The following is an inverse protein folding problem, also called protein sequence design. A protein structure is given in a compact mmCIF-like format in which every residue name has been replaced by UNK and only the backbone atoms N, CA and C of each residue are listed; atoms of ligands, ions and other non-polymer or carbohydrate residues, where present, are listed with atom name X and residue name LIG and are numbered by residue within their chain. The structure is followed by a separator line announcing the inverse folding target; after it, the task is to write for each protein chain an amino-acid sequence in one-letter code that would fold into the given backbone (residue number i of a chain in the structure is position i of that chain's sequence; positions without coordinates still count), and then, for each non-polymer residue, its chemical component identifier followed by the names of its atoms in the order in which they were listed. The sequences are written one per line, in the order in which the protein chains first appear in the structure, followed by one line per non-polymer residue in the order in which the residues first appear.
data_IF_301198718426
#
_entry.id   IF_301198718426
#
_cell.length_a   1.000
_cell.length_b   1.000
_cell.length_c   1.000
_cell.angle_alpha   90.00
_cell.angle_beta   90.00
_cell.angle_gamma   90.00
#
_symmetry.space_group_name_H-M   'P 1'
#
loop_
_entity.id
_entity.type
_entity.pdbx_description
1 polymer ?
#
# COMPACT_ATOMS: atom_id res chain seq x y z
N UNK A 1 12.38 15.54 -11.00
CA UNK A 1 12.40 13.94 -10.85
C UNK A 1 11.10 13.71 -11.27
N UNK A 2 10.80 14.30 -12.83
CA UNK A 2 9.67 15.13 -13.30
C UNK A 2 8.70 14.21 -13.46
N UNK A 3 9.43 12.83 -14.22
CA UNK A 3 8.17 11.78 -14.34
C UNK A 3 7.59 10.95 -13.16
N UNK A 4 8.42 11.34 -12.17
CA UNK A 4 7.69 10.86 -10.89
C UNK A 4 6.84 11.62 -9.88
N UNK A 5 7.01 13.38 -10.29
CA UNK A 5 6.91 14.24 -9.72
C UNK A 5 5.29 14.39 -11.05
N UNK A 6 5.44 14.01 -12.02
CA UNK A 6 4.26 13.92 -12.54
C UNK A 6 3.17 13.00 -12.60
N UNK A 7 4.00 11.71 -12.44
CA UNK A 7 3.08 10.60 -11.95
C UNK A 7 2.03 10.52 -10.70
N UNK A 8 2.80 11.65 -9.90
CA UNK A 8 2.09 11.50 -8.36
C UNK A 8 1.00 12.73 -8.58
N UNK A 9 1.12 13.65 -9.02
CA UNK A 9 0.47 14.89 -8.98
C UNK A 9 -0.26 14.76 -10.53
N UNK A 10 0.33 14.43 -11.48
CA UNK A 10 -0.24 15.10 -12.91
C UNK A 10 -1.28 13.87 -13.46
N UNK A 11 -1.01 12.79 -12.89
CA UNK A 11 -1.93 11.48 -12.81
C UNK A 11 -3.13 11.72 -11.99
N UNK A 12 -4.28 11.47 -12.76
CA UNK A 12 -5.22 11.52 -11.41
C UNK A 12 -6.14 10.44 -12.00
N UNK A 13 -6.74 9.84 -10.61
CA UNK A 13 -8.09 8.77 -11.36
C UNK A 13 -9.71 9.60 -10.97
N UNK A 14 -10.07 10.51 -11.51
CA UNK A 14 -11.61 11.12 -10.59
C UNK A 14 -10.83 12.20 -9.96
N UNK A 15 -11.09 12.76 -8.66
CA UNK A 15 -10.58 13.86 -7.77
C UNK A 15 -9.50 13.64 -7.48
N UNK A 16 -8.66 12.41 -7.50
CA UNK A 16 -7.33 12.27 -6.39
C UNK A 16 -6.68 11.83 -7.77
N UNK A 17 -5.03 12.48 -6.71
CA UNK A 17 -4.04 12.22 -7.66
C UNK A 17 -3.55 11.16 -7.34
N UNK A 18 -2.83 10.66 -8.23
CA UNK A 18 -2.20 9.31 -8.46
C UNK A 18 -1.39 9.08 -6.57
N UNK A 19 -0.64 10.07 -6.13
CA UNK A 19 -0.25 9.65 -5.00
C UNK A 19 -1.35 9.19 -3.72
N UNK A 20 -2.66 9.85 -3.82
CA UNK A 20 -3.58 9.94 -2.77
C UNK A 20 -4.14 8.20 -2.87
N UNK A 21 -4.20 7.67 -4.38
CA UNK A 21 -4.54 6.60 -4.55
C UNK A 21 -3.79 5.21 -3.92
N UNK A 22 -2.25 5.75 -4.39
CA UNK A 22 -1.05 4.71 -4.27
C UNK A 22 -1.09 4.81 -2.64
N UNK A 23 -1.19 6.22 -1.48
CA UNK A 23 -1.33 6.52 -0.61
C UNK A 23 -2.12 5.11 0.22
N UNK A 24 -3.81 5.43 -0.17
CA UNK A 24 -4.79 4.96 0.27
C UNK A 24 -4.75 3.30 0.08
N UNK A 25 -4.02 3.10 -0.84
CA UNK A 25 -4.46 0.98 -1.29
C UNK A 25 -3.10 1.02 -0.30
N UNK A 26 -2.11 1.64 -0.26
CA UNK A 26 -0.68 0.35 0.53
C UNK A 26 -1.40 0.87 2.29
N UNK A 27 -2.16 1.91 2.58
CA UNK A 27 -2.82 1.71 4.07
C UNK A 27 -3.99 0.69 4.15
N UNK A 28 -4.74 0.45 3.21
CA UNK A 28 -5.55 -0.83 2.97
C UNK A 28 -5.04 -1.95 2.94
N UNK A 29 -3.63 -2.14 2.24
CA UNK A 29 -3.22 -3.35 1.83
C UNK A 29 -2.18 -3.42 3.68
N UNK A 30 -1.54 -2.62 4.59
CA UNK A 30 -1.24 -3.08 5.87
C UNK A 30 -2.38 -2.85 6.90
N UNK A 31 -3.67 -2.17 7.16
CA UNK A 31 -4.54 -3.12 7.43
C UNK A 31 -5.09 -4.47 7.18
N UNK A 32 -4.75 -4.77 6.05
CA UNK A 32 -5.39 -6.04 5.96
C UNK A 32 -4.60 -7.26 6.37
N UNK A 33 -3.04 -7.10 5.93
CA UNK A 33 -1.65 -7.87 6.37
C UNK A 33 -2.08 -8.02 8.18
N UNK A 34 -2.10 -6.60 8.84
CA UNK A 34 -2.32 -6.62 9.87
C UNK A 34 -3.72 -7.21 10.76
N UNK A 35 -4.89 -7.15 9.95
CA UNK A 35 -5.84 -8.00 10.42
C UNK A 35 -5.67 -9.75 10.11
N UNK A 36 -4.99 -10.11 9.06
CA UNK A 36 -4.83 -11.52 8.81
C UNK A 36 -3.61 -11.82 10.46
N UNK A 37 -2.96 -10.99 10.43
CA UNK A 37 -2.23 -11.77 11.44
C UNK A 37 -2.42 -11.66 12.95
N UNK A 38 -3.64 -10.52 13.18
CA UNK A 38 -4.54 -10.25 14.42
C UNK A 38 -5.82 -11.81 14.97
N UNK A 39 -6.04 -11.38 13.47
CA UNK A 39 -7.23 -12.39 13.12
C UNK A 39 -7.31 -13.58 13.67
N UNK A 40 -6.11 -14.62 13.46
CA UNK A 40 -5.70 -15.62 13.89
C UNK A 40 -5.63 -15.91 15.29
N UNK A 41 -6.22 -15.74 16.01
CA UNK A 41 -6.52 -15.65 17.34
C UNK A 41 -8.01 -15.42 17.50
N UNK A 42 -8.80 -14.66 16.60
CA UNK A 42 -9.71 -14.34 16.63
C UNK A 42 -11.11 -15.45 16.06
N UNK A 43 -10.45 -16.12 14.52
CA UNK A 43 -11.08 -16.87 13.47
C UNK A 43 -10.25 -18.02 13.40
N UNK A 44 -11.17 -19.21 12.93
CA UNK A 44 -10.50 -20.51 12.72
C UNK A 44 -10.45 -20.46 11.15
N UNK A 45 -11.13 -19.33 10.47
CA UNK A 45 -10.71 -19.37 9.14
C UNK A 45 -9.94 -18.50 8.92
N UNK A 46 -9.42 -17.90 9.44
CA UNK A 46 -8.11 -16.88 9.47
C UNK A 46 -6.98 -17.62 9.98
N UNK A 47 -6.80 -18.79 10.94
CA UNK A 47 -5.94 -19.07 11.03
C UNK A 47 -5.41 -20.37 9.70
N UNK A 48 -6.53 -20.90 9.06
CA UNK A 48 -6.22 -21.67 7.89
C UNK A 48 -5.62 -20.60 7.16
N UNK A 49 -5.41 -19.29 6.86
CA UNK A 49 -4.81 -19.04 5.79
C UNK A 49 -3.48 -18.54 6.03
N UNK A 50 -2.74 -19.39 4.72
CA UNK A 50 -1.14 -19.85 5.06
C UNK A 50 -0.41 -18.18 5.18
N UNK A 51 0.95 -18.89 5.88
CA UNK A 51 2.07 -17.79 6.34
C UNK A 51 2.69 -16.88 5.09
N UNK A 52 2.31 -17.69 3.71
CA UNK A 52 3.04 -17.15 3.15
C UNK A 52 1.94 -15.90 2.76
N UNK A 53 1.07 -16.06 2.25
CA UNK A 53 -0.05 -15.01 1.99
C UNK A 53 0.19 -13.38 2.76
N UNK A 54 0.45 -13.46 4.02
CA UNK A 54 0.85 -13.01 5.06
C UNK A 54 2.30 -12.20 4.80
N UNK A 55 3.07 -12.30 4.26
CA UNK A 55 4.06 -12.90 3.76
C UNK A 55 4.49 -11.82 2.46
N UNK A 56 3.27 -12.46 1.27
CA UNK A 56 3.44 -11.88 -0.11
C UNK A 56 2.55 -9.90 0.39
N UNK A 57 1.69 -10.26 1.14
CA UNK A 57 0.42 -8.84 1.42
C UNK A 57 1.56 -7.55 2.16
N UNK A 58 2.78 -8.11 2.99
CA UNK A 58 3.58 -7.30 3.53
C UNK A 58 4.60 -6.59 2.44
N UNK A 59 5.11 -7.57 1.57
CA UNK A 59 6.40 -7.16 0.89
C UNK A 59 5.65 -6.30 -0.10
N UNK A 60 3.87 -6.63 -0.87
CA UNK A 60 3.61 -5.84 -1.12
C UNK A 60 3.49 -4.41 -0.87
N UNK A 61 2.90 -4.16 0.54
CA UNK A 61 2.92 -2.81 1.18
C UNK A 61 4.00 -2.37 1.48
N UNK A 62 4.95 -2.95 1.62
CA UNK A 62 6.77 -2.58 1.34
C UNK A 62 6.70 -1.97 0.31
N UNK A 63 7.13 -2.68 -0.74
CA UNK A 63 6.89 -2.01 -2.35
C UNK A 63 5.99 -0.38 -2.43
N UNK A 64 4.86 -0.70 -2.42
CA UNK A 64 3.29 0.56 -2.92
C UNK A 64 3.89 1.70 -1.44
N UNK A 65 4.63 1.49 -0.25
CA UNK A 65 4.75 2.25 0.90
C UNK A 65 6.13 2.93 0.09
N UNK A 66 7.73 2.40 0.01
CA UNK A 66 8.65 2.83 -1.30
C UNK A 66 7.96 4.12 -2.11
N UNK A 67 6.98 3.25 -3.38
CA UNK A 67 6.58 3.98 -4.17
C UNK A 67 5.59 5.34 -3.70
N UNK A 68 5.33 5.14 -2.84
CA UNK A 68 4.23 6.63 -2.01
C UNK A 68 4.86 7.55 -1.66
N UNK A 69 6.02 7.11 -0.93
CA UNK A 69 7.66 7.86 0.04
C UNK A 69 8.15 8.16 -1.36
N UNK A 70 8.70 8.31 -2.62
CA UNK A 70 9.36 8.81 -3.49
C UNK A 70 8.20 9.46 -4.32
N UNK A 71 6.91 8.97 -4.50
CA UNK A 71 6.15 10.24 -5.28
C UNK A 71 6.17 11.42 -4.14
N UNK A 72 5.60 11.08 -2.95
CA UNK A 72 5.81 12.69 -1.83
C UNK A 72 7.33 12.91 -1.41
N UNK A 73 8.45 12.69 -1.55
CA UNK A 73 9.57 13.50 -1.90
C UNK A 73 10.18 13.97 -3.16
N UNK A 74 9.25 13.61 -4.53
CA UNK A 74 9.65 14.12 -5.83
C UNK A 74 9.17 15.51 -5.86
N UNK A 75 8.17 16.42 -5.00
CA UNK A 75 7.80 17.36 -4.73
C UNK A 75 8.60 18.30 -4.86
N UNK A 76 10.23 18.02 -4.05
CA UNK A 76 10.99 18.89 -3.54
C UNK A 76 12.02 18.28 -4.31
N UNK A 77 12.04 18.26 -5.32
CA UNK A 77 13.53 17.90 -5.92
C UNK A 77 12.78 18.10 -7.80
#
# INVERSE_FOLDING_TARGET
MDFIEDLAYGTTLGPFPMIALVGLTTYVIFLITALLASGRKWSKRLRRVPVKVHRAMAALAIVLATLHLLMGISIYW
#
